data_IF_524435317297
#
_entry.id   IF_524435317297
#
_cell.length_a   1.000
_cell.length_b   1.000
_cell.length_c   1.000
_cell.angle_alpha   90.00
_cell.angle_beta   90.00
_cell.angle_gamma   90.00
#
_symmetry.space_group_name_H-M   'P 1'
#
loop_
_entity.id
_entity.type
_entity.pdbx_description
1 polymer ?
#
# COMPACT_ATOMS: atom_id res chain seq x y z
N UNK A 1 -13.37 60.27 -0.09
CA UNK A 1 -11.83 59.60 -0.12
C UNK A 1 -12.18 58.29 0.56
N UNK A 2 -11.90 56.95 -0.12
CA UNK A 2 -11.77 55.90 -0.11
C UNK A 2 -10.79 55.44 0.08
N UNK A 3 -10.14 54.46 0.69
CA UNK A 3 -9.12 53.14 0.97
C UNK A 3 -9.29 52.29 0.15
N UNK A 4 -8.41 52.01 -1.16
CA UNK A 4 -8.46 51.09 -1.66
C UNK A 4 -8.31 49.47 -0.99
N UNK A 5 -8.22 48.69 -0.90
CA UNK A 5 -7.66 47.60 -0.39
C UNK A 5 -7.22 46.36 -1.36
N UNK A 6 -6.80 46.33 -1.40
CA UNK A 6 -5.16 45.66 -2.26
C UNK A 6 -4.62 44.58 -1.28
N UNK A 7 -4.67 43.31 -2.23
CA UNK A 7 -4.37 41.85 -1.85
C UNK A 7 -4.60 40.87 -0.97
N UNK A 8 -4.55 39.94 -1.11
CA UNK A 8 -3.98 39.09 -1.91
C UNK A 8 -4.87 37.45 -2.26
N UNK A 9 -4.56 37.30 -3.50
CA UNK A 9 -5.22 35.82 -3.91
C UNK A 9 -4.13 34.96 -4.22
N UNK A 10 -4.53 34.05 -3.32
CA UNK A 10 -3.83 32.92 -2.68
C UNK A 10 -3.29 31.69 -4.02
N UNK A 11 -1.83 32.55 -3.94
CA UNK A 11 -0.60 31.51 -5.00
C UNK A 11 -0.59 29.82 -4.28
N UNK A 12 -0.86 29.43 -3.20
CA UNK A 12 -0.67 28.23 -2.62
C UNK A 12 -1.69 26.78 -3.01
N UNK A 13 -2.76 27.19 -3.80
CA UNK A 13 -3.56 26.46 -4.69
C UNK A 13 -3.20 25.75 -5.85
N UNK A 14 -2.22 26.23 -6.86
CA UNK A 14 -1.79 25.94 -8.17
C UNK A 14 -0.20 25.05 -7.78
N UNK A 15 0.46 25.30 -6.86
CA UNK A 15 1.64 24.68 -6.73
C UNK A 15 1.70 23.17 -5.89
N UNK A 16 0.63 22.86 -5.07
CA UNK A 16 0.26 21.49 -4.86
C UNK A 16 -0.02 20.26 -5.72
N UNK A 17 -0.82 20.90 -6.70
CA UNK A 17 -0.97 20.01 -7.81
C UNK A 17 0.13 19.85 -9.00
N UNK A 18 1.22 20.31 -8.96
CA UNK A 18 2.19 19.79 -9.73
C UNK A 18 2.98 18.39 -9.81
N UNK A 19 2.45 17.93 -11.34
CA UNK A 19 2.80 16.57 -10.88
C UNK A 19 4.80 16.05 -10.72
N UNK A 20 4.71 15.98 -10.05
CA UNK A 20 6.20 15.25 -9.98
C UNK A 20 7.17 14.23 -9.82
N UNK A 21 6.09 13.37 -9.80
CA UNK A 21 6.60 11.39 -10.21
C UNK A 21 5.29 10.78 -10.99
N UNK A 22 5.96 10.16 -11.78
CA UNK A 22 5.21 9.26 -12.35
C UNK A 22 5.77 8.03 -12.49
N UNK A 23 5.40 6.43 -11.76
CA UNK A 23 5.70 5.73 -11.64
C UNK A 23 4.67 4.55 -11.05
N UNK A 24 4.84 3.22 -11.52
CA UNK A 24 4.29 2.18 -11.62
C UNK A 24 2.89 2.38 -11.23
N UNK A 25 2.22 3.18 -12.60
CA UNK A 25 1.03 3.55 -12.67
C UNK A 25 0.53 4.51 -11.65
N UNK A 26 1.22 4.93 -10.90
CA UNK A 26 0.59 6.29 -9.48
C UNK A 26 1.73 7.11 -10.22
N UNK A 27 0.67 8.34 -9.88
CA UNK A 27 1.12 9.70 -10.06
C UNK A 27 1.34 10.33 -8.78
N UNK A 28 2.58 11.25 -8.55
CA UNK A 28 2.55 11.76 -7.58
C UNK A 28 2.63 13.16 -7.58
N UNK A 29 2.35 14.11 -6.98
CA UNK A 29 2.38 15.83 -6.35
C UNK A 29 2.70 15.94 -5.45
N UNK A 30 3.25 17.22 -5.85
CA UNK A 30 4.20 18.20 -4.83
C UNK A 30 3.22 18.42 -3.35
N UNK A 31 2.33 18.32 -3.31
CA UNK A 31 1.57 18.13 -2.26
C UNK A 31 2.07 16.93 -1.15
N UNK A 32 2.27 15.73 -1.98
CA UNK A 32 2.07 14.08 -1.48
C UNK A 32 3.34 14.23 -0.92
N UNK A 33 4.78 15.11 -1.39
CA UNK A 33 5.91 15.16 -0.89
C UNK A 33 5.97 16.00 0.75
N UNK A 34 4.95 17.03 0.70
CA UNK A 34 4.56 17.54 1.67
C UNK A 34 4.22 16.80 2.87
N UNK A 35 2.94 16.14 3.00
CA UNK A 35 2.63 14.74 3.74
C UNK A 35 4.26 14.09 4.24
N UNK A 36 5.08 13.43 4.02
CA UNK A 36 6.17 12.91 3.87
C UNK A 36 7.55 13.97 4.99
N UNK A 37 6.55 15.03 4.80
CA UNK A 37 7.80 15.89 5.85
C UNK A 37 6.93 16.10 7.15
N UNK A 38 6.35 15.90 7.94
CA UNK A 38 5.65 16.46 8.98
C UNK A 38 4.40 15.09 9.34
N UNK A 39 4.04 15.22 10.88
CA UNK A 39 3.42 14.33 11.55
C UNK A 39 1.52 14.70 10.27
N UNK A 40 1.55 14.01 9.61
CA UNK A 40 0.66 13.76 8.60
C UNK A 40 0.09 12.17 8.02
N UNK A 41 -0.87 12.27 8.45
CA UNK A 41 -1.52 10.84 7.57
C UNK A 41 -0.81 10.62 6.21
N UNK A 42 -0.34 9.45 5.72
CA UNK A 42 -0.43 9.11 4.27
C UNK A 42 -1.70 9.02 3.90
N UNK A 43 -1.55 9.66 2.53
CA UNK A 43 -3.40 9.48 1.91
C UNK A 43 -2.57 7.80 0.92
N UNK A 44 -4.00 7.71 0.42
CA UNK A 44 -3.89 6.73 -0.70
C UNK A 44 -2.66 6.52 -1.98
N UNK A 45 -2.42 7.53 -2.38
CA UNK A 45 -1.39 7.84 -3.55
C UNK A 45 0.22 7.39 -3.12
N UNK A 46 0.58 8.09 -1.54
CA UNK A 46 2.19 7.38 -1.22
C UNK A 46 2.13 6.06 -0.86
N UNK A 47 0.98 5.50 -0.17
CA UNK A 47 0.72 3.92 -0.03
C UNK A 47 0.73 3.22 -1.59
N UNK A 48 -0.30 3.47 -2.55
CA UNK A 48 -0.06 3.20 -3.54
C UNK A 48 1.57 3.00 -4.24
N UNK A 49 2.28 4.15 -4.58
CA UNK A 49 3.16 4.59 -4.68
C UNK A 49 4.71 3.13 -4.38
N UNK A 50 4.29 3.47 -2.85
CA UNK A 50 5.53 2.44 -2.03
C UNK A 50 5.13 0.82 -2.82
N UNK A 51 3.49 0.74 -2.91
CA UNK A 51 3.70 -0.87 -2.98
C UNK A 51 4.15 -1.25 -4.27
N UNK A 52 3.74 -0.13 -5.13
CA UNK A 52 4.22 -0.23 -6.48
C UNK A 52 5.56 -0.67 -6.35
N UNK A 53 6.42 0.23 -6.02
CA UNK A 53 8.08 0.49 -5.89
C UNK A 53 8.25 -1.18 -5.45
N UNK A 54 8.04 -1.84 -4.24
CA UNK A 54 7.72 -3.09 -3.82
C UNK A 54 7.61 -4.10 -4.49
N UNK A 55 6.41 -4.02 -5.14
CA UNK A 55 5.90 -5.02 -6.28
C UNK A 55 7.45 -4.76 -7.48
N UNK A 56 7.85 -3.88 -8.16
CA UNK A 56 8.71 -4.35 -9.36
C UNK A 56 9.93 -4.74 -8.95
N UNK A 57 10.14 -4.63 -7.34
CA UNK A 57 11.72 -5.29 -7.06
C UNK A 57 11.11 -7.36 -6.89
N UNK A 58 9.84 -7.71 -7.60
CA UNK A 58 9.80 -9.18 -7.86
C UNK A 58 9.48 -9.11 -9.72
N UNK A 59 9.23 -8.44 -10.28
CA UNK A 59 8.93 -8.66 -11.66
C UNK A 59 9.98 -9.17 -12.44
N UNK A 60 9.46 -10.45 -12.98
CA UNK A 60 9.64 -11.30 -13.54
C UNK A 60 10.50 -12.54 -12.46
N UNK A 61 10.63 -12.69 -11.40
CA UNK A 61 11.50 -13.40 -10.37
C UNK A 61 10.37 -14.11 -9.68
N UNK A 62 8.56 -13.84 -9.53
CA UNK A 62 7.64 -14.14 -8.93
C UNK A 62 6.58 -15.21 -9.11
N UNK A 63 6.41 -15.64 -10.39
CA UNK A 63 5.49 -16.04 -11.05
C UNK A 63 4.57 -15.55 -10.67
N UNK A 64 4.22 -14.28 -10.67
CA UNK A 64 2.91 -13.39 -10.38
C UNK A 64 2.35 -14.37 -8.93
N UNK A 65 2.54 -15.06 -8.36
CA UNK A 65 1.80 -15.29 -6.82
C UNK A 65 2.16 -14.53 -5.81
N UNK A 66 3.11 -12.97 -5.71
CA UNK A 66 2.89 -12.51 -4.55
C UNK A 66 1.81 -11.12 -5.83
N UNK A 67 0.95 -10.49 -5.04
CA UNK A 67 0.05 -9.06 -5.37
C UNK A 67 0.23 -8.50 -4.56
N UNK A 68 0.56 -7.23 -4.58
CA UNK A 68 0.25 -5.81 -3.72
C UNK A 68 -0.89 -4.85 -4.53
N UNK A 69 -1.62 -4.76 -3.69
CA UNK A 69 -2.56 -3.92 -4.54
C UNK A 69 -2.62 -2.00 -3.74
N UNK A 70 -2.97 -1.41 -4.45
CA UNK A 70 -3.03 0.04 -4.18
C UNK A 70 -4.61 -0.28 -3.54
N UNK A 71 -4.34 0.98 -2.42
CA UNK A 71 -5.43 1.20 -1.43
C UNK A 71 -7.11 0.83 -2.30
N UNK A 72 -7.33 1.97 -3.49
CA UNK A 72 -8.01 1.56 -4.22
C UNK A 72 -8.69 0.40 -4.60
N UNK A 73 -8.37 -0.35 -4.44
CA UNK A 73 -8.95 -2.09 -5.20
C UNK A 73 -9.57 -2.69 -3.76
N UNK A 74 -8.83 -2.65 -2.70
CA UNK A 74 -9.69 -3.50 -1.09
C UNK A 74 -10.71 -2.57 -1.37
N UNK A 75 -10.46 -0.85 -1.60
CA UNK A 75 -11.38 -0.02 -0.91
C UNK A 75 -12.97 -0.10 -1.92
N UNK A 76 -12.64 -0.51 -3.18
CA UNK A 76 -13.65 -1.06 -4.26
C UNK A 76 -14.28 -2.23 -3.91
N UNK A 77 -13.21 -3.03 -3.42
CA UNK A 77 -14.17 -4.65 -3.30
C UNK A 77 -14.89 -4.58 -2.20
N UNK A 78 -14.63 -3.76 -1.53
CA UNK A 78 -14.99 -4.02 0.04
C UNK A 78 -16.68 -3.05 -0.07
N UNK A 79 -16.86 -2.07 -1.48
CA UNK A 79 -17.96 -1.28 -1.43
C UNK A 79 -18.42 -1.34 -2.68
N UNK A 80 -18.10 -3.10 -3.16
CA UNK A 80 -19.19 -3.44 -4.26
C UNK A 80 -20.59 -4.45 -4.05
N UNK A 81 -21.86 -4.29 -5.03
CA UNK A 81 -23.23 -4.29 -4.31
C UNK A 81 -23.11 -5.95 -3.91
N UNK A 82 -22.81 -6.38 -4.44
CA UNK A 82 -23.22 -7.94 -4.72
C UNK A 82 -21.43 -8.67 -5.38
N UNK A 83 -21.51 -10.25 -4.73
CA UNK A 83 -20.23 -11.08 -5.40
C UNK A 83 -20.00 -11.27 -6.62
N UNK A 84 -21.11 -10.79 -7.52
CA UNK A 84 -20.62 -11.38 -8.85
C UNK A 84 -20.11 -9.80 -9.55
N UNK A 85 -20.12 -8.92 -8.86
CA UNK A 85 -19.39 -7.58 -9.39
C UNK A 85 -18.30 -7.31 -8.34
N UNK A 86 -17.90 -8.44 -7.48
CA UNK A 86 -16.64 -8.38 -6.91
C UNK A 86 -15.92 -9.62 -7.34
N UNK A 87 -16.48 -10.19 -8.19
CA UNK A 87 -16.16 -11.56 -9.03
C UNK A 87 -15.25 -10.75 -10.41
N UNK A 88 -15.84 -9.82 -10.92
CA UNK A 88 -15.48 -8.90 -12.45
C UNK A 88 -14.58 -8.50 -11.81
N UNK A 89 -14.02 -7.52 -10.79
CA UNK A 89 -12.74 -6.99 -9.98
C UNK A 89 -11.72 -7.72 -9.66
N UNK A 90 -12.00 -8.91 -9.49
CA UNK A 90 -10.82 -9.60 -8.68
C UNK A 90 -10.17 -10.74 -9.69
N UNK A 91 -10.86 -11.19 -11.04
CA UNK A 91 -10.76 -12.27 -11.78
C UNK A 91 -9.73 -11.65 -12.31
N UNK A 92 -9.55 -10.61 -13.12
CA UNK A 92 -8.33 -10.32 -13.92
C UNK A 92 -6.81 -9.88 -13.08
N UNK A 93 -7.16 -10.00 -12.04
CA UNK A 93 -5.85 -9.52 -11.26
C UNK A 93 -5.75 -11.37 -10.63
N UNK A 94 -6.12 -11.88 -10.55
CA UNK A 94 -6.19 -13.46 -10.37
C UNK A 94 -5.58 -13.67 -8.52
N UNK A 95 -6.94 -12.85 -8.21
CA UNK A 95 -7.05 -12.69 -6.37
C UNK A 95 -6.91 -14.00 -5.46
N UNK A 96 -7.77 -14.85 -6.36
CA UNK A 96 -7.90 -15.87 -5.86
C UNK A 96 -6.45 -17.26 -6.03
N UNK A 97 -6.14 -16.99 -6.90
CA UNK A 97 -4.78 -17.75 -7.00
C UNK A 97 -3.44 -17.47 -6.48
N UNK A 98 -3.31 -16.62 -6.12
CA UNK A 98 -2.77 -15.55 -5.53
C UNK A 98 -1.99 -16.47 -4.26
N UNK A 99 -0.51 -16.94 -4.24
CA UNK A 99 -0.28 -17.30 -2.44
C UNK A 99 -0.10 -16.03 -1.76
N UNK A 100 0.29 -14.95 -1.72
CA UNK A 100 0.11 -14.07 -0.95
C UNK A 100 -0.24 -12.52 -1.57
N UNK A 101 -1.24 -11.50 -1.06
CA UNK A 101 -1.69 -10.62 -1.43
C UNK A 101 -1.87 -10.10 -0.65
N UNK A 102 -1.38 -8.67 -0.46
CA UNK A 102 -1.11 -7.33 0.49
C UNK A 102 -2.43 -6.28 0.02
N UNK A 103 -3.49 -6.46 0.98
CA UNK A 103 -4.57 -4.98 0.46
C UNK A 103 -4.78 -4.12 1.79
N UNK A 104 -4.24 -3.04 1.69
CA UNK A 104 -4.52 -1.64 2.42
C UNK A 104 -5.61 -1.42 3.08
N UNK A 105 -6.10 -1.58 3.68
CA UNK A 105 -7.52 -1.19 4.27
C UNK A 105 -7.99 0.17 4.78
N UNK A 106 -9.05 0.61 4.66
CA UNK A 106 -8.95 2.42 5.35
C UNK A 106 -10.52 2.51 6.27
N UNK A 107 -10.68 2.83 6.85
CA UNK A 107 -12.13 3.10 7.61
C UNK A 107 -13.00 3.98 7.01
N UNK A 108 -12.89 4.60 6.08
CA UNK A 108 -13.27 5.78 5.23
C UNK A 108 -14.97 4.80 5.27
N UNK A 109 -16.41 5.24 5.75
CA UNK A 109 -17.60 4.97 4.93
C UNK A 109 -18.19 5.32 4.48
N UNK A 110 -17.94 6.48 3.56
CA UNK A 110 -18.03 7.24 2.50
C UNK A 110 -17.52 7.30 1.32
N UNK A 111 -17.94 6.40 0.16
CA UNK A 111 -16.80 6.69 -0.97
C UNK A 111 -17.30 7.49 -1.55
N UNK A 112 -17.85 8.64 -1.30
CA UNK A 112 -18.04 10.14 -1.60
C UNK A 112 -17.70 11.01 -1.01
N UNK A 113 -16.61 10.49 -0.01
CA UNK A 113 -16.32 11.68 1.02
C UNK A 113 -14.96 11.78 0.32
N UNK A 114 -13.92 12.52 -0.64
CA UNK A 114 -12.56 12.03 -0.71
C UNK A 114 -11.62 12.58 0.58
N UNK A 115 -10.67 11.90 0.87
CA UNK A 115 -10.09 11.97 2.27
C UNK A 115 -10.63 11.35 3.07
N UNK A 116 -11.47 10.71 3.29
CA UNK A 116 -12.10 10.18 4.41
C UNK A 116 -11.41 9.10 4.61
N UNK A 117 -11.96 8.62 6.00
CA UNK A 117 -11.65 7.41 7.03
C UNK A 117 -10.44 8.23 8.26
N UNK A 118 -10.04 7.84 9.05
CA UNK A 118 -8.82 7.71 10.03
C UNK A 118 -8.31 7.06 10.55
N UNK A 119 -7.98 5.96 9.61
CA UNK A 119 -7.17 4.92 10.00
C UNK A 119 -6.30 4.07 8.85
N UNK A 120 -5.00 3.63 9.02
CA UNK A 120 -4.55 2.55 8.05
C UNK A 120 -4.34 1.14 8.48
N UNK A 121 -4.92 0.35 7.96
CA UNK A 121 -4.32 -1.25 8.52
C UNK A 121 -4.10 -1.80 7.04
N UNK A 122 -3.32 -2.91 7.28
CA UNK A 122 -2.74 -4.40 5.73
C UNK A 122 -3.91 -5.33 6.36
N UNK A 123 -3.93 -5.80 5.45
CA UNK A 123 -5.14 -6.72 5.79
C UNK A 123 -4.21 -8.08 4.05
N UNK A 124 -4.11 -9.08 4.64
CA UNK A 124 -2.94 -10.31 4.15
C UNK A 124 -3.76 -11.33 3.77
N UNK A 125 -4.18 -11.94 2.64
CA UNK A 125 -4.56 -12.85 2.16
C UNK A 125 -3.41 -14.02 1.79
N UNK A 126 -3.20 -15.07 2.74
CA UNK A 126 -1.86 -16.17 2.68
C UNK A 126 -2.86 -17.60 2.66
N UNK A 127 -2.28 -17.90 1.09
CA UNK A 127 -2.13 -19.35 1.22
C UNK A 127 -1.26 -20.14 0.84
N UNK A 128 0.03 -19.43 1.25
CA UNK A 128 1.38 -19.76 1.30
C UNK A 128 1.68 -21.37 1.84
N UNK A 129 0.73 -21.92 2.77
CA UNK A 129 1.01 -23.23 2.79
C UNK A 129 -0.39 -23.89 1.91
N UNK A 130 -0.40 -23.86 0.84
CA UNK A 130 -1.43 -24.30 -0.02
C UNK A 130 -2.72 -23.64 -0.43
N UNK A 131 -3.49 -23.17 -1.41
CA UNK A 131 -4.34 -22.90 -2.23
C UNK A 131 -5.80 -23.21 -1.38
N UNK A 132 -5.82 -24.48 -0.75
CA UNK A 132 -6.81 -25.45 -0.15
C UNK A 132 -7.19 -24.61 1.28
N UNK A 133 -6.37 -24.13 2.07
CA UNK A 133 -5.87 -23.76 3.50
C UNK A 133 -5.80 -22.13 3.84
N UNK A 134 -6.09 -21.38 2.82
CA UNK A 134 -5.89 -19.70 3.29
C UNK A 134 -6.54 -18.98 4.39
N UNK A 135 -5.47 -18.13 4.78
CA UNK A 135 -5.83 -17.24 6.21
C UNK A 135 -5.75 -16.20 5.16
N UNK A 136 -6.57 -15.16 6.45
CA UNK A 136 -6.63 -13.67 6.49
C UNK A 136 -5.67 -13.10 7.82
N UNK A 137 -4.65 -12.07 7.45
CA UNK A 137 -4.03 -11.80 8.75
C UNK A 137 -4.10 -10.33 8.54
N UNK A 138 -4.94 -10.02 9.66
CA UNK A 138 -4.55 -8.12 9.74
C UNK A 138 -3.60 -7.74 10.74
N UNK A 139 -3.21 -6.69 10.00
CA UNK A 139 -1.80 -5.74 10.52
C UNK A 139 -2.17 -4.79 11.12
N UNK A 140 -2.56 -4.16 12.24
CA UNK A 140 -3.15 -2.89 12.67
C UNK A 140 -2.08 -2.17 13.86
N UNK A 141 -1.50 -1.08 13.64
CA UNK A 141 -0.79 -0.51 14.70
C UNK A 141 -1.75 0.38 16.02
N UNK A 142 -2.74 0.19 15.78
CA UNK A 142 -3.39 0.84 16.87
C UNK A 142 -4.53 -0.57 17.78
N UNK A 143 -4.01 -2.00 17.33
CA UNK A 143 -4.38 -3.31 17.94
C UNK A 143 -5.99 -3.23 17.22
N UNK A 144 -7.17 -3.16 17.32
CA UNK A 144 -8.05 -4.02 16.84
C UNK A 144 -8.97 -2.52 16.37
N UNK A 145 -8.50 -1.67 15.93
CA UNK A 145 -9.34 -0.09 16.06
C UNK A 145 -9.92 -0.33 14.79
N UNK A 146 -9.38 -0.85 13.40
CA UNK A 146 -10.06 -0.94 12.18
C UNK A 146 -10.27 -2.55 11.86
N UNK A 147 -10.69 -3.62 13.25
CA UNK A 147 -10.88 -4.76 12.64
C UNK A 147 -11.85 -5.27 12.10
N UNK A 148 -13.15 -3.74 11.77
CA UNK A 148 -14.67 -3.88 11.13
C UNK A 148 -14.18 -3.58 10.11
N UNK A 149 -13.48 -2.77 9.31
CA UNK A 149 -13.22 -2.38 7.95
C UNK A 149 -12.46 -3.61 7.59
N UNK A 150 -11.43 -4.26 8.15
CA UNK A 150 -10.72 -5.64 7.96
C UNK A 150 -11.76 -6.70 7.72
N UNK A 151 -12.58 -6.85 8.65
CA UNK A 151 -14.10 -7.90 8.57
C UNK A 151 -14.89 -7.81 7.49
N UNK A 152 -15.26 -6.75 7.16
CA UNK A 152 -15.77 -6.24 5.75
C UNK A 152 -15.14 -6.77 4.52
N UNK A 153 -13.41 -6.40 4.61
CA UNK A 153 -13.05 -6.68 3.38
C UNK A 153 -12.98 -8.48 3.53
N UNK A 154 -12.85 -8.46 4.53
CA UNK A 154 -12.65 -10.48 4.96
C UNK A 154 -13.45 -11.14 4.09
N UNK A 155 -14.79 -10.52 4.74
CA UNK A 155 -16.38 -11.39 4.01
C UNK A 155 -16.63 -11.01 2.98
N UNK A 156 -15.99 -10.50 1.70
CA UNK A 156 -16.35 -10.03 0.69
C UNK A 156 -15.03 -11.07 0.08
N UNK A 157 -14.00 -11.25 0.12
CA UNK A 157 -12.85 -11.84 -0.47
C UNK A 157 -13.07 -13.29 -0.25
N UNK A 158 -13.62 -13.77 1.12
CA UNK A 158 -14.43 -15.53 1.27
C UNK A 158 -14.79 -15.71 0.03
N UNK A 159 -15.70 -15.78 -0.44
CA UNK A 159 -16.37 -16.58 -1.74
C UNK A 159 -15.60 -16.92 -2.88
N UNK A 160 -14.61 -15.54 -2.87
CA UNK A 160 -13.79 -15.73 -3.90
C UNK A 160 -12.62 -17.20 -3.78
N UNK A 161 -12.50 -17.90 -2.67
CA UNK A 161 -11.11 -18.02 -2.08
C UNK A 161 -11.69 -20.11 -2.26
N UNK A 162 -10.19 -20.51 -3.07
CA UNK A 162 -11.29 -21.84 -2.72
C UNK A 162 -11.05 -22.60 -1.01
N UNK A 163 -11.64 -23.47 -0.87
CA UNK A 163 -12.53 -24.38 0.34
C UNK A 163 -13.16 -23.33 1.29
N UNK A 164 -14.12 -22.24 0.40
CA UNK A 164 -15.03 -21.36 1.22
C UNK A 164 -15.64 -21.64 2.29
N UNK A 165 -15.95 -23.11 2.05
CA UNK A 165 -17.01 -24.00 2.91
C UNK A 165 -16.45 -24.21 4.30
N UNK A 166 -15.29 -24.23 4.92
CA UNK A 166 -14.36 -24.62 5.94
C UNK A 166 -13.89 -23.15 6.86
N UNK A 167 -14.71 -22.25 5.73
CA UNK A 167 -14.43 -20.81 7.12
C UNK A 167 -13.07 -20.06 6.69
N UNK A 168 -12.51 -19.44 5.90
CA UNK A 168 -11.22 -18.63 5.83
C UNK A 168 -10.68 -18.14 7.34
N UNK A 169 -10.37 -18.36 8.31
CA UNK A 169 -10.02 -17.44 9.31
C UNK A 169 -9.78 -15.83 9.49
N UNK A 170 -10.03 -15.25 10.44
CA UNK A 170 -9.32 -14.03 9.78
C UNK A 170 -8.63 -13.70 11.50
N UNK A 171 -7.24 -13.37 10.96
CA UNK A 171 -6.53 -13.54 12.44
C UNK A 171 -5.93 -12.00 12.80
N UNK A 172 -5.49 -11.47 14.00
CA UNK A 172 -4.69 -10.71 14.08
C UNK A 172 -2.97 -10.93 13.95
N UNK A 173 -2.51 -10.10 13.23
CA UNK A 173 -1.24 -10.48 13.00
C UNK A 173 -0.33 -9.26 13.81
N UNK A 174 0.94 -10.09 14.37
CA UNK A 174 1.86 -9.16 15.33
C UNK A 174 2.19 -7.84 14.67
N UNK A 175 1.58 -6.79 15.47
CA UNK A 175 2.47 -5.26 14.43
C UNK A 175 2.56 -4.33 15.90
N UNK A 176 3.52 -4.21 15.83
CA UNK A 176 3.76 -2.58 16.86
C UNK A 176 3.03 -1.61 17.04
N UNK A 177 3.01 -1.44 18.38
CA UNK A 177 1.92 -0.34 18.31
C UNK A 177 2.61 1.09 18.03
N UNK A 178 1.62 1.95 17.36
CA UNK A 178 1.64 2.80 16.97
C UNK A 178 2.01 3.60 18.33
N UNK A 179 3.29 5.08 18.57
CA UNK A 179 3.35 5.58 19.65
C UNK A 179 2.90 7.07 19.47
N UNK A 180 1.95 7.24 17.97
CA UNK A 180 1.67 8.81 17.72
C UNK A 180 0.19 8.60 17.44
N UNK A 181 -0.16 9.73 16.92
CA UNK A 181 -1.56 9.65 15.88
C UNK A 181 -1.72 9.53 14.39
N UNK A 182 -0.57 9.72 13.83
CA UNK A 182 -0.57 9.83 12.63
C UNK A 182 0.53 8.57 11.39
N UNK A 183 0.84 7.74 12.30
CA UNK A 183 2.17 6.82 11.51
C UNK A 183 1.05 5.49 10.62
N UNK A 184 -0.04 5.37 11.41
CA UNK A 184 -0.76 4.40 11.09
C UNK A 184 -0.39 4.11 9.24
N UNK A 185 -0.76 4.84 8.57
CA UNK A 185 -0.17 4.68 7.09
C UNK A 185 1.30 4.36 7.04
N UNK A 186 2.25 4.94 7.92
CA UNK A 186 3.57 4.33 7.94
C UNK A 186 4.06 2.99 8.19
N UNK A 187 2.97 2.67 9.41
CA UNK A 187 3.35 1.11 9.52
C UNK A 187 2.80 0.26 8.78
N UNK A 188 1.55 0.52 8.11
CA UNK A 188 1.30 -0.52 6.42
C UNK A 188 2.21 -0.35 5.66
N UNK A 189 3.25 0.72 4.97
CA UNK A 189 4.32 0.32 4.01
C UNK A 189 5.14 -0.60 4.88
N UNK A 190 5.66 0.19 6.32
CA UNK A 190 6.43 -0.61 7.06
C UNK A 190 6.50 -2.22 7.29
N UNK A 191 5.17 -2.57 7.23
CA UNK A 191 4.77 -4.25 7.57
C UNK A 191 4.51 -4.45 6.49
N UNK A 192 4.29 -4.20 5.15
CA UNK A 192 4.70 -4.24 3.46
C UNK A 192 5.93 -4.92 2.83
N UNK A 193 6.76 -4.16 3.52
CA UNK A 193 8.44 -4.17 3.31
C UNK A 193 8.80 -5.34 3.49
N UNK A 194 8.95 -5.17 5.18
CA UNK A 194 8.99 -6.62 6.15
C UNK A 194 8.44 -8.13 5.26
N UNK A 195 6.40 -7.75 5.02
CA UNK A 195 6.57 -9.00 4.41
C UNK A 195 7.15 -9.63 3.57
N UNK A 196 7.80 -8.01 2.34
CA UNK A 196 8.50 -9.00 0.96
C UNK A 196 9.92 -9.29 1.41
N UNK A 197 10.67 -8.71 2.01
CA UNK A 197 11.38 -9.27 2.75
C UNK A 197 11.79 -10.53 3.17
N UNK A 198 10.69 -11.09 3.96
CA UNK A 198 10.08 -12.35 4.39
C UNK A 198 10.07 -12.95 2.73
N UNK A 199 9.42 -12.92 2.17
CA UNK A 199 9.17 -13.42 0.56
C UNK A 199 10.25 -13.60 -0.32
N UNK A 200 10.94 -12.55 -0.16
CA UNK A 200 12.39 -12.50 -0.87
C UNK A 200 13.29 -14.04 -0.44
N UNK A 201 13.24 -13.85 0.95
CA UNK A 201 13.99 -14.83 1.73
C UNK A 201 13.53 -16.23 1.47
N UNK A 202 12.40 -16.64 1.55
CA UNK A 202 11.65 -17.63 1.02
C UNK A 202 12.16 -18.90 0.15
N UNK A 203 12.02 -18.12 -1.20
CA UNK A 203 12.67 -18.77 -2.33
C UNK A 203 13.69 -19.29 -2.43
N UNK A 204 14.78 -18.82 -1.50
CA UNK A 204 16.30 -19.33 -1.51
C UNK A 204 15.99 -20.41 -0.58
N UNK A 205 15.02 -20.63 0.25
CA UNK A 205 15.06 -21.98 1.16
C UNK A 205 14.06 -22.99 0.54
N UNK A 206 14.42 -23.56 0.10
CA UNK A 206 13.47 -25.20 -0.13
C UNK A 206 13.58 -25.67 1.27
N UNK A 207 12.10 -24.77 1.90
CA UNK A 207 11.98 -25.39 3.23
C UNK A 207 10.08 -25.51 3.39
N UNK A 208 9.64 -26.55 2.75
CA UNK A 208 8.34 -27.13 3.46
C UNK A 208 8.36 -26.83 5.08
N UNK A 209 7.66 -26.30 5.63
CA UNK A 209 7.28 -25.64 6.83
C UNK A 209 7.87 -24.03 7.40
N UNK A 210 8.49 -23.76 6.61
CA UNK A 210 9.03 -22.41 7.26
C UNK A 210 8.09 -21.36 7.90
N UNK A 211 8.57 -20.47 9.26
CA UNK A 211 7.95 -19.91 9.80
C UNK A 211 7.53 -18.59 8.76
N UNK A 212 6.41 -17.91 9.27
CA UNK A 212 5.49 -16.99 7.95
C UNK A 212 6.33 -15.68 8.43
N UNK A 213 5.95 -14.63 7.93
CA UNK A 213 6.33 -13.24 8.35
C UNK A 213 6.29 -12.57 9.48
N UNK A 214 6.15 -12.97 10.58
CA UNK A 214 5.37 -12.48 11.98
C UNK A 214 6.87 -12.12 12.69
N UNK A 215 7.86 -12.89 12.94
CA UNK A 215 8.79 -12.73 13.38
C UNK A 215 10.09 -11.61 12.60
N UNK A 216 9.66 -11.64 11.02
CA UNK A 216 10.46 -10.50 10.59
C UNK A 216 9.71 -9.24 10.92
N UNK A 217 8.61 -9.66 10.80
CA UNK A 217 7.57 -7.87 11.08
C UNK A 217 8.35 -7.36 12.49
N UNK A 218 8.12 -8.33 13.63
CA UNK A 218 8.92 -7.59 15.29
C UNK A 218 10.31 -7.64 15.18
N UNK A 219 10.91 -7.88 14.24
CA UNK A 219 12.31 -7.94 14.27
C UNK A 219 12.82 -6.31 13.35
N UNK A 220 11.91 -6.04 11.84
CA UNK A 220 12.23 -5.04 11.28
C UNK A 220 11.50 -3.63 11.37
N UNK A 221 9.76 -3.73 12.22
CA UNK A 221 9.18 -2.98 12.26
C UNK A 221 8.94 -2.79 13.77
N UNK A 222 9.61 -0.98 14.05
CA UNK A 222 9.33 -0.47 15.35
C UNK A 222 9.53 0.74 15.24
N UNK A 223 9.07 1.50 16.17
CA UNK A 223 8.89 3.18 16.01
C UNK A 223 9.95 3.96 15.64
N UNK A 224 11.23 3.34 15.80
CA UNK A 224 12.77 3.82 14.87
C UNK A 224 12.59 4.21 13.56
N UNK A 225 12.29 2.40 12.77
CA UNK A 225 12.52 2.32 11.38
C UNK A 225 10.85 2.76 10.99
N UNK A 226 9.69 3.05 11.48
CA UNK A 226 8.56 3.77 11.23
C UNK A 226 9.50 5.51 10.77
N UNK A 227 9.71 5.84 11.98
CA UNK A 227 10.01 7.01 11.83
C UNK A 227 11.11 7.96 11.04
N UNK A 228 12.06 6.70 10.56
CA UNK A 228 13.09 6.48 9.49
C UNK A 228 12.40 6.32 7.71
N UNK A 229 11.72 5.91 7.88
CA UNK A 229 10.60 5.60 6.58
C UNK A 229 10.60 6.53 6.10
N UNK A 230 10.07 7.38 6.50
CA UNK A 230 9.58 9.01 5.88
C UNK A 230 9.99 9.11 5.47
N UNK A 231 11.88 9.79 6.04
CA UNK A 231 13.24 10.37 5.49
C UNK A 231 13.47 9.40 4.30
N UNK A 232 13.16 8.00 4.07
CA UNK A 232 13.77 7.22 2.75
C UNK A 232 13.20 7.03 2.01
N UNK A 233 11.66 7.18 2.12
CA UNK A 233 10.49 7.29 1.25
C UNK A 233 10.75 8.91 0.39
N UNK A 234 11.44 9.77 0.62
CA UNK A 234 11.65 11.66 0.47
C UNK A 234 12.57 11.05 -0.43
N UNK A 235 13.82 10.20 0.28
CA UNK A 235 14.97 10.37 -0.76
C UNK A 235 15.21 9.35 -1.77
N UNK A 236 13.96 8.51 -1.66
CA UNK A 236 13.96 7.01 -2.77
C UNK A 236 13.11 7.88 -3.93
N UNK A 237 11.70 8.93 -3.88
CA UNK A 237 11.13 9.75 -4.78
C UNK A 237 12.07 10.63 -5.22
N UNK A 238 13.10 11.43 -4.85
CA UNK A 238 13.78 12.10 -5.51
C UNK A 238 15.01 11.70 -6.13
N UNK A 239 15.66 10.50 -5.98
CA UNK A 239 16.18 9.73 -6.45
C UNK A 239 15.89 9.25 -8.05
N UNK A 240 14.64 8.78 -7.84
CA UNK A 240 13.23 8.25 -9.08
C UNK A 240 13.02 9.74 -10.26
N UNK A 241 12.98 10.63 -9.64
CA UNK A 241 12.96 12.19 -10.06
C UNK A 241 14.41 12.02 -11.02
N UNK A 242 15.24 12.59 -10.15
CA UNK A 242 16.98 12.66 -10.87
C UNK A 242 16.94 11.28 -12.21
N UNK A 243 16.72 10.40 -11.87
CA UNK A 243 16.74 8.99 -12.41
C UNK A 243 15.66 9.49 -13.81
N UNK A 244 14.94 9.83 -13.77
CA UNK A 244 13.91 9.89 -15.22
C UNK A 244 14.80 11.72 -15.64
N UNK A 245 14.67 12.24 -15.26
CA UNK A 245 15.73 13.42 -15.40
C UNK A 245 16.47 13.50 -16.59
N UNK A 246 17.75 12.41 -15.89
CA UNK A 246 18.54 11.84 -16.87
C UNK A 246 18.23 11.00 -17.83
N UNK A 247 17.25 10.24 -17.65
CA UNK A 247 17.15 9.76 -18.85
C UNK A 247 16.13 10.27 -20.54
N UNK A 248 15.59 11.29 -19.78
CA UNK A 248 15.18 12.32 -20.62
C UNK A 248 15.72 12.56 -21.67
N UNK A 249 17.68 13.61 -20.84
CA UNK A 249 18.68 14.26 -21.13
C UNK A 249 19.28 13.38 -22.33
N UNK A 250 19.51 11.92 -21.61
CA UNK A 250 20.05 11.03 -22.84
C UNK A 250 19.43 10.86 -23.89
N UNK A 251 18.15 10.59 -24.13
CA UNK A 251 17.14 10.54 -25.05
C UNK A 251 16.44 12.02 -26.11
N UNK A 252 17.61 13.28 -25.85
CA UNK A 252 17.16 14.25 -25.95
C UNK A 252 18.93 14.71 -26.94
N UNK A 253 20.09 14.01 -26.00
CA UNK A 253 21.20 13.95 -26.78
C UNK A 253 21.33 13.33 -27.66
N UNK A 254 20.98 11.87 -28.23
CA UNK A 254 21.02 10.83 -28.70
C UNK A 254 20.07 11.12 -30.00
N UNK A 255 19.30 11.80 -30.32
CA UNK A 255 18.32 12.22 -31.27
C UNK A 255 19.25 13.62 -32.42
N UNK A 256 19.96 14.30 -31.47
CA UNK A 256 20.79 15.35 -32.19
C UNK A 256 21.93 14.91 -33.12
N UNK A 257 22.14 13.70 -32.90
CA UNK A 257 23.32 12.99 -33.50
C UNK A 257 22.70 12.16 -35.03
N UNK A 258 21.49 12.13 -34.83
CA UNK A 258 21.16 11.37 -36.17
C UNK A 258 20.42 12.63 -36.96
#
# INVERSE_FOLDING_TARGET
MRPARAASASTAGEDGNERVLSYGGVVLLRSDLSILRGPHFLNDRIIAFYLAHLSAAFEGDDDGDLLLLPPSIPYLLSNLPDPDSVAVVAEPIHLASRSLVLLPVNDNPDASVAEGGSHWTLLVLDATNGASHPRLVHHDSLGVLNFDAARQLAAVLRPLLPDAANGVPLVEGPTPMQANGHDCGVYVIAVARAICNWWRGRRGQQREGGADWFDTVRKEVDAESVKAMRAELLHLIARLIQDKEDEKNKAREGRKED
#
